data_IF_939942950764
#
_entry.id   IF_939942950764
#
_cell.length_a   1.000
_cell.length_b   1.000
_cell.length_c   1.000
_cell.angle_alpha   90.00
_cell.angle_beta   90.00
_cell.angle_gamma   90.00
#
_symmetry.space_group_name_H-M   'P 1'
#
loop_
_entity.id
_entity.type
_entity.pdbx_description
1 polymer ?
#
# COMPACT_ATOMS: atom_id res chain seq x y z
N UNK A 1 -9.42 -8.09 17.13
CA UNK A 1 -10.90 -8.67 16.17
C UNK A 1 -10.39 -9.77 14.78
N UNK A 2 -10.86 -10.79 14.92
CA UNK A 2 -10.58 -11.65 13.92
C UNK A 2 -10.95 -11.27 12.28
N UNK A 3 -9.69 -11.54 11.87
CA UNK A 3 -9.83 -11.05 10.33
C UNK A 3 -10.71 -11.54 9.33
N UNK A 4 -11.67 -10.89 8.83
CA UNK A 4 -12.85 -11.03 8.04
C UNK A 4 -12.06 -11.96 6.95
N UNK A 5 -11.18 -11.96 6.48
CA UNK A 5 -10.32 -12.94 5.78
C UNK A 5 -10.53 -14.27 6.40
N UNK A 6 -9.43 -14.18 8.09
CA UNK A 6 -9.80 -15.90 8.64
C UNK A 6 -11.11 -16.38 8.62
N UNK A 7 -11.83 -15.41 9.09
CA UNK A 7 -13.40 -15.63 9.55
C UNK A 7 -13.93 -16.19 8.36
N UNK A 8 -13.41 -16.04 6.57
CA UNK A 8 -14.13 -16.50 5.27
C UNK A 8 -13.61 -17.83 5.15
N UNK A 9 -12.39 -17.90 5.97
CA UNK A 9 -11.08 -19.15 5.39
C UNK A 9 -12.38 -20.46 6.28
N UNK A 10 -12.49 -19.81 7.71
CA UNK A 10 -13.08 -21.16 8.65
C UNK A 10 -14.62 -21.34 8.36
N UNK A 11 -15.33 -20.60 7.27
CA UNK A 11 -16.99 -20.68 7.09
C UNK A 11 -16.82 -21.52 6.00
N UNK A 12 -16.02 -20.82 4.59
CA UNK A 12 -16.12 -21.16 3.08
C UNK A 12 -15.07 -21.77 2.84
N UNK A 13 -13.41 -22.25 3.72
CA UNK A 13 -12.58 -23.01 3.43
C UNK A 13 -11.66 -22.23 2.38
N UNK A 14 -10.50 -23.10 1.79
CA UNK A 14 -9.84 -22.07 0.58
C UNK A 14 -10.87 -21.42 -0.68
N UNK A 15 -10.87 -20.44 -1.26
CA UNK A 15 -11.34 -19.84 -2.21
C UNK A 15 -9.78 -19.08 -3.19
N UNK A 16 -10.00 -19.95 -4.28
CA UNK A 16 -8.89 -19.40 -5.00
C UNK A 16 -8.72 -17.70 -5.27
N UNK A 17 -7.63 -17.34 -5.30
CA UNK A 17 -7.42 -16.35 -5.41
C UNK A 17 -8.02 -15.08 -4.42
N UNK A 18 -8.20 -15.64 -3.32
CA UNK A 18 -8.86 -14.94 -2.62
C UNK A 18 -8.29 -14.97 -0.98
N UNK A 19 -8.31 -16.32 -0.93
CA UNK A 19 -7.80 -17.09 0.92
C UNK A 19 -6.64 -18.18 0.38
N UNK A 20 -6.08 -18.02 -0.62
CA UNK A 20 -5.12 -19.12 -0.90
C UNK A 20 -3.66 -18.20 -1.39
N UNK A 21 -3.87 -17.16 -0.69
CA UNK A 21 -2.42 -16.21 -0.76
C UNK A 21 -2.03 -16.68 0.58
N UNK A 22 -0.13 -16.00 0.19
CA UNK A 22 0.21 -16.40 1.88
C UNK A 22 0.41 -15.09 2.65
N UNK A 23 -0.36 -14.64 2.55
CA UNK A 23 -0.76 -13.31 3.19
C UNK A 23 -2.66 -13.09 3.06
N UNK A 24 -3.06 -12.28 3.86
CA UNK A 24 -3.98 -11.59 4.51
C UNK A 24 -4.08 -10.31 4.40
N UNK A 25 -4.61 -9.70 3.33
CA UNK A 25 -5.34 -8.02 3.67
C UNK A 25 -6.24 -7.24 4.66
N UNK A 26 -5.50 -6.77 5.34
CA UNK A 26 -6.02 -6.26 6.94
C UNK A 26 -7.07 -5.45 6.68
N UNK A 27 -7.83 -6.02 7.85
CA UNK A 27 -9.28 -4.91 8.61
C UNK A 27 -10.05 -5.22 7.18
N UNK A 28 -10.54 -4.12 6.83
CA UNK A 28 -11.79 -3.59 5.73
C UNK A 28 -11.13 -2.90 4.08
N UNK A 29 -10.03 -3.49 4.44
CA UNK A 29 -9.26 -3.33 2.59
C UNK A 29 -9.72 -3.69 1.53
N UNK A 30 -9.91 -3.57 0.83
CA UNK A 30 -9.81 -3.88 -0.45
C UNK A 30 -8.48 -4.67 -0.84
N UNK A 31 -8.78 -5.93 -1.52
CA UNK A 31 -7.66 -7.00 -1.30
C UNK A 31 -6.57 -5.92 -2.19
N UNK A 32 -5.10 -5.89 -1.81
CA UNK A 32 -4.02 -5.34 -2.88
C UNK A 32 -3.77 -5.41 -4.15
N UNK A 33 -4.69 -6.39 -4.41
CA UNK A 33 -3.61 -6.94 -5.69
C UNK A 33 -5.00 -7.00 -6.77
N UNK A 34 -6.29 -6.37 -5.72
CA UNK A 34 -7.62 -5.97 -6.90
C UNK A 34 -7.50 -4.92 -7.65
N UNK A 35 -7.81 -4.88 -8.61
CA UNK A 35 -7.00 -4.00 -9.94
C UNK A 35 -8.33 -2.86 -9.86
N UNK A 36 -8.19 -1.92 -9.51
CA UNK A 36 -9.24 -0.77 -9.27
C UNK A 36 -8.93 0.50 -9.02
N UNK A 37 -9.52 1.76 -10.05
CA UNK A 37 -9.19 3.13 -9.52
C UNK A 37 -9.41 3.58 -7.78
N UNK A 38 -8.83 4.34 -7.52
CA UNK A 38 -8.42 5.21 -6.51
C UNK A 38 -10.21 5.64 -5.81
N UNK A 39 -10.99 6.13 -6.83
CA UNK A 39 -12.55 6.37 -6.37
C UNK A 39 -13.22 4.99 -6.26
N UNK A 40 -13.16 3.42 -6.94
CA UNK A 40 -13.61 2.56 -6.74
C UNK A 40 -13.70 2.43 -5.38
N UNK A 41 -12.21 2.13 -4.99
CA UNK A 41 -11.71 1.65 -3.49
C UNK A 41 -12.43 2.43 -2.82
N UNK A 42 -11.58 4.13 -2.55
CA UNK A 42 -12.95 4.89 -1.44
C UNK A 42 -14.57 4.60 -1.95
N UNK A 43 -15.10 4.16 -2.90
CA UNK A 43 -16.19 4.06 -2.51
C UNK A 43 -16.53 2.26 -1.65
N UNK A 44 -15.96 1.46 -2.03
CA UNK A 44 -15.81 0.07 -1.01
C UNK A 44 -15.80 0.43 0.48
N UNK A 45 -14.27 1.23 0.87
CA UNK A 45 -13.74 1.20 1.91
C UNK A 45 -14.47 2.39 2.84
N UNK A 46 -14.92 3.45 2.02
CA UNK A 46 -15.39 4.71 2.78
C UNK A 46 -16.74 4.40 4.35
N UNK A 47 -17.38 3.41 4.10
CA UNK A 47 -18.69 2.99 4.78
C UNK A 47 -17.91 2.73 6.27
N UNK A 48 -16.41 1.64 5.82
CA UNK A 48 -16.23 1.15 7.09
C UNK A 48 -15.59 2.47 8.18
N UNK A 49 -14.82 3.63 7.26
CA UNK A 49 -14.43 4.59 8.16
C UNK A 49 -15.14 5.10 9.89
N UNK A 50 -16.41 5.20 9.50
CA UNK A 50 -17.13 5.37 10.67
C UNK A 50 -17.60 4.85 11.22
N UNK A 51 -17.46 3.30 11.32
CA UNK A 51 -17.86 2.50 12.00
C UNK A 51 -16.69 1.74 12.76
N UNK A 52 -15.28 2.38 12.33
CA UNK A 52 -13.67 1.96 12.72
C UNK A 52 -13.53 3.19 13.50
N UNK A 53 -13.55 3.37 14.79
CA UNK A 53 -12.93 4.21 15.81
C UNK A 53 -11.57 4.37 15.83
N UNK A 54 -10.96 4.79 14.84
CA UNK A 54 -9.28 4.52 15.06
C UNK A 54 -8.40 3.72 14.40
N UNK A 55 -8.42 3.56 13.31
CA UNK A 55 -7.43 2.13 13.04
C UNK A 55 -7.55 1.83 11.37
N UNK A 56 -8.58 2.74 10.63
CA UNK A 56 -8.70 2.00 9.53
C UNK A 56 -8.01 3.75 8.67
N UNK A 57 -7.35 3.02 7.91
CA UNK A 57 -6.31 3.91 6.33
C UNK A 57 -6.14 3.61 5.66
N UNK A 58 -7.03 4.40 5.04
CA UNK A 58 -7.28 4.51 3.31
C UNK A 58 -6.09 4.73 2.52
N UNK A 59 -5.68 3.59 2.14
CA UNK A 59 -4.33 3.72 1.34
C UNK A 59 -4.67 3.92 -0.56
N UNK A 60 -3.83 4.81 -1.07
CA UNK A 60 -3.84 4.82 -2.35
C UNK A 60 -2.56 4.45 -2.73
N UNK A 61 -2.38 3.72 -3.63
CA UNK A 61 -0.87 3.23 -4.16
C UNK A 61 -0.41 4.14 -5.66
N UNK A 62 0.29 4.80 -5.65
CA UNK A 62 0.32 5.49 -7.07
C UNK A 62 1.41 5.36 -7.39
N UNK A 63 1.93 5.23 -9.15
CA UNK A 63 2.93 5.48 -9.48
C UNK A 63 4.07 6.99 -9.65
N UNK A 64 4.88 6.27 -9.83
CA UNK A 64 6.01 8.02 -9.59
C UNK A 64 6.33 8.55 -8.23
N UNK A 65 6.69 10.14 -8.41
CA UNK A 65 7.63 10.51 -7.63
C UNK A 65 6.20 11.25 -7.58
N UNK A 66 5.34 11.47 -6.10
CA UNK A 66 4.09 12.18 -5.64
C UNK A 66 4.60 13.60 -5.48
N UNK A 67 5.88 14.11 -5.26
CA UNK A 67 6.02 15.41 -5.60
C UNK A 67 6.24 16.38 -6.77
N UNK A 68 6.56 15.47 -7.82
CA UNK A 68 6.13 16.11 -8.78
C UNK A 68 4.67 15.93 -9.79
N UNK A 69 3.25 15.48 -9.10
CA UNK A 69 2.44 16.23 -9.29
C UNK A 69 1.54 16.05 -8.18
N UNK A 70 1.54 17.47 -7.25
CA UNK A 70 0.78 17.43 -6.28
C UNK A 70 -0.62 17.91 -6.50
N UNK A 71 -1.20 18.05 -7.95
CA UNK A 71 -2.38 17.93 -8.20
C UNK A 71 -2.73 16.60 -8.09
N UNK A 72 -2.32 15.64 -8.31
CA UNK A 72 -2.88 13.93 -8.07
C UNK A 72 -3.23 13.74 -6.95
N UNK A 73 -1.96 14.60 -5.64
CA UNK A 73 -2.29 14.01 -4.28
C UNK A 73 -3.34 14.91 -4.42
N UNK A 74 -3.59 16.16 -4.30
CA UNK A 74 -5.56 17.10 -3.88
C UNK A 74 -6.22 16.29 -4.19
N UNK A 75 -6.31 15.50 -5.47
CA UNK A 75 -7.46 14.91 -5.98
C UNK A 75 -7.45 14.11 -4.91
N UNK A 76 -6.78 13.01 -4.74
CA UNK A 76 -7.03 12.12 -3.66
C UNK A 76 -7.56 12.81 -2.36
N UNK A 77 -7.09 13.60 -1.98
CA UNK A 77 -7.47 14.33 -0.65
C UNK A 77 -9.23 14.69 -0.32
N UNK A 78 -9.20 15.42 -1.53
CA UNK A 78 -10.46 16.14 -2.36
C UNK A 78 -11.78 14.87 -2.21
N UNK A 79 -10.79 13.57 -2.93
CA UNK A 79 -11.69 12.46 -2.57
C UNK A 79 -12.42 11.79 -1.32
N UNK A 80 -10.75 11.71 -0.68
CA UNK A 80 -11.06 11.39 1.26
C UNK A 80 -12.26 12.48 1.50
N UNK A 81 -11.98 13.61 1.64
CA UNK A 81 -12.92 14.32 2.38
C UNK A 81 -14.69 14.41 1.65
N UNK A 82 -14.75 14.00 0.00
CA UNK A 82 -16.02 14.08 -0.25
C UNK A 82 -16.76 12.36 0.14
N UNK A 83 -15.75 11.49 0.42
CA UNK A 83 -16.13 10.32 1.09
C UNK A 83 -16.31 10.11 2.29
N UNK A 84 -15.93 11.34 3.33
CA UNK A 84 -15.77 10.82 4.76
C UNK A 84 -15.18 10.13 5.05
N UNK A 85 -13.80 10.04 4.09
CA UNK A 85 -12.59 9.25 4.59
C UNK A 85 -11.57 10.50 5.86
N UNK A 86 -12.07 10.04 7.17
CA UNK A 86 -10.78 10.66 7.83
C UNK A 86 -9.18 10.67 8.15
N UNK A 87 -9.02 9.47 7.80
CA UNK A 87 -7.73 9.04 7.60
C UNK A 87 -6.88 8.22 6.38
N UNK A 88 -6.15 8.80 5.68
CA UNK A 88 -5.45 7.67 4.41
C UNK A 88 -3.75 8.03 4.07
N UNK A 89 -3.56 7.42 3.55
CA UNK A 89 -2.17 7.73 2.96
C UNK A 89 -1.84 7.59 1.61
N UNK A 90 -1.42 8.19 0.89
CA UNK A 90 -0.78 8.25 -0.06
C UNK A 90 1.04 7.21 -0.32
N UNK A 91 0.64 6.53 -1.05
CA UNK A 91 1.61 5.32 -0.92
C UNK A 91 2.28 5.64 -2.35
N UNK A 92 3.84 5.83 -2.04
CA UNK A 92 4.54 5.64 -3.62
C UNK A 92 5.89 5.13 -3.31
N UNK A 93 6.61 4.31 -4.08
CA UNK A 93 7.91 3.85 -3.54
C UNK A 93 8.91 5.18 -3.94
N UNK A 94 10.07 4.89 -2.90
CA UNK A 94 11.31 5.91 -2.67
C UNK A 94 12.31 4.94 -2.52
N UNK A 95 13.56 4.92 -3.56
CA UNK A 95 14.69 4.37 -2.99
C UNK A 95 15.07 5.45 -2.54
N UNK A 96 16.78 5.12 -2.08
CA UNK A 96 17.46 5.94 -1.59
C UNK A 96 19.01 4.91 -1.75
N UNK A 97 20.08 5.76 -2.62
CA UNK A 97 21.34 5.19 -2.15
C UNK A 97 21.79 5.67 -0.87
N UNK A 98 22.48 4.80 0.19
CA UNK A 98 23.12 5.07 1.61
C UNK A 98 24.48 5.53 1.18
N UNK A 99 24.91 5.10 0.11
CA UNK A 99 26.53 5.84 -0.40
C UNK A 99 26.58 7.41 -0.71
N UNK A 100 25.60 7.48 -1.84
CA UNK A 100 25.67 8.73 -2.52
C UNK A 100 24.79 9.90 -1.87
N UNK A 101 23.83 9.04 -1.38
CA UNK A 101 22.74 10.04 -1.42
C UNK A 101 21.56 10.16 -2.13
N UNK A 102 21.84 9.52 -3.03
CA UNK A 102 20.68 9.78 -4.82
C UNK A 102 19.75 9.05 -4.51
N UNK A 103 18.29 9.79 -4.80
CA UNK A 103 16.85 9.04 -4.35
C UNK A 103 16.48 8.98 -5.54
N UNK A 104 15.31 8.14 -5.70
CA UNK A 104 14.43 8.09 -6.83
C UNK A 104 12.87 7.41 -6.73
N UNK A 105 11.63 7.56 -7.37
CA UNK A 105 10.83 7.24 -7.06
C UNK A 105 10.20 5.58 -8.06
N UNK A 106 11.23 4.81 -8.89
CA UNK A 106 11.15 4.02 -9.13
C UNK A 106 10.82 3.05 -8.94
N UNK A 107 10.09 1.58 -9.73
CA UNK A 107 9.63 0.85 -8.67
C UNK A 107 10.63 -0.04 -8.49
N UNK A 108 12.05 -0.48 -8.61
CA UNK A 108 13.12 -1.33 -8.70
C UNK A 108 13.96 -0.12 -8.87
N UNK A 109 15.13 0.17 -8.04
CA UNK A 109 16.40 0.50 -8.11
C UNK A 109 17.45 -0.66 -7.29
N UNK A 110 18.16 -1.13 -8.46
CA UNK A 110 19.33 -2.51 -7.89
C UNK A 110 20.52 -1.79 -7.50
N UNK A 111 20.97 -1.04 -8.58
CA UNK A 111 22.40 -0.11 -8.77
C UNK A 111 21.73 1.45 -8.72
N UNK A 112 22.61 1.97 -8.08
CA UNK A 112 22.67 3.52 -8.43
C UNK A 112 23.15 4.20 -9.11
N UNK A 113 22.50 4.92 -10.38
CA UNK A 113 22.70 5.34 -11.93
C UNK A 113 23.20 6.64 -11.28
N UNK A 114 24.01 6.87 -10.11
CA UNK A 114 25.02 8.50 -10.01
C UNK A 114 26.06 7.51 -9.57
N UNK A 115 25.90 6.70 -8.68
CA UNK A 115 27.90 6.23 -8.00
C UNK A 115 27.76 4.79 -8.57
N UNK A 116 26.96 3.56 -8.96
CA UNK A 116 27.18 2.57 -9.04
C UNK A 116 27.32 1.35 -7.91
N UNK A 117 26.75 1.99 -6.57
CA UNK A 117 26.62 1.56 -5.59
C UNK A 117 25.53 0.23 -5.64
N UNK A 118 25.43 -0.67 -4.98
CA UNK A 118 24.14 -1.89 -4.63
C UNK A 118 23.45 -1.40 -3.38
N UNK A 119 23.91 -0.48 -2.35
CA UNK A 119 23.54 -0.33 -0.98
C UNK A 119 22.16 0.93 -1.31
N UNK A 120 20.97 0.07 -1.61
CA UNK A 120 20.21 0.57 -1.98
C UNK A 120 19.37 0.53 -1.11
N UNK A 121 18.55 1.60 0.04
CA UNK A 121 17.59 1.40 0.76
C UNK A 121 16.54 1.83 0.55
N UNK A 122 15.06 0.93 0.18
CA UNK A 122 14.01 0.71 -0.38
C UNK A 122 12.79 1.54 0.88
N UNK A 123 12.27 2.40 0.67
CA UNK A 123 11.60 3.34 1.61
C UNK A 123 10.08 2.91 0.98
N UNK A 124 9.33 2.07 1.77
CA UNK A 124 8.13 1.87 1.28
C UNK A 124 7.31 1.64 2.63
N UNK A 125 5.67 2.09 2.65
CA UNK A 125 4.93 2.18 3.46
C UNK A 125 4.15 0.66 3.23
N UNK A 126 3.97 -0.38 4.63
CA UNK A 126 2.55 -1.18 4.28
C UNK A 126 1.85 -1.43 5.91
N UNK A 127 0.40 -1.64 5.56
CA UNK A 127 -0.19 -1.88 7.02
C UNK A 127 0.34 -2.95 8.08
N UNK A 128 0.61 -2.10 8.92
CA UNK A 128 1.24 -2.62 9.97
C UNK A 128 2.77 -2.68 10.61
N UNK A 129 3.21 -1.70 9.96
CA UNK A 129 4.63 -1.62 9.44
C UNK A 129 5.06 -0.24 9.54
N UNK A 130 5.82 0.08 10.77
CA UNK A 130 6.48 1.48 10.79
C UNK A 130 8.03 1.84 10.15
N UNK A 131 8.37 0.51 10.02
CA UNK A 131 9.90 0.38 9.49
C UNK A 131 9.56 0.24 8.00
N UNK A 132 10.55 1.61 7.22
CA UNK A 132 10.46 1.99 6.31
C UNK A 132 11.02 0.96 5.28
N UNK A 133 12.26 0.47 5.84
CA UNK A 133 12.68 -1.11 4.89
C UNK A 133 12.22 -2.44 5.05
N UNK A 134 12.43 -3.11 3.72
CA UNK A 134 11.89 -4.70 3.42
C UNK A 134 12.70 -5.36 4.18
N UNK A 135 13.90 -5.18 4.50
CA UNK A 135 14.76 -6.24 4.43
C UNK A 135 14.39 -6.74 6.49
N UNK A 136 13.75 -5.85 7.26
CA UNK A 136 13.08 -6.80 8.38
C UNK A 136 11.41 -6.82 7.95
N UNK A 137 11.17 -6.97 6.90
CA UNK A 137 9.65 -7.38 6.56
C UNK A 137 9.86 -9.14 6.48
N UNK A 138 8.51 -10.00 7.42
CA UNK A 138 8.64 -11.00 7.15
C UNK A 138 7.87 -11.17 5.57
N UNK A 139 8.16 -12.89 5.10
CA UNK A 139 7.93 -13.24 3.59
C UNK A 139 5.92 -12.85 3.72
N UNK A 140 5.05 -12.72 4.64
CA UNK A 140 3.34 -12.43 3.82
C UNK A 140 3.51 -11.33 3.50
N UNK A 141 4.42 -10.17 4.47
CA UNK A 141 4.27 -8.88 3.51
C UNK A 141 5.18 -8.57 2.53
N UNK A 142 6.52 -9.52 2.27
CA UNK A 142 6.86 -9.14 1.45
C UNK A 142 6.30 -9.47 0.17
N UNK A 143 5.34 -11.00 0.22
CA UNK A 143 4.55 -11.29 -0.55
C UNK A 143 3.19 -10.68 -1.11
N UNK A 144 2.51 -9.45 -0.08
CA UNK A 144 1.80 -8.47 -0.11
C UNK A 144 2.29 -7.14 -0.78
N UNK A 145 3.36 -7.18 -0.95
CA UNK A 145 4.48 -5.87 -1.51
C UNK A 145 4.34 -6.35 -2.71
N UNK A 146 4.45 -7.64 -3.26
CA UNK A 146 4.83 -7.47 -5.26
C UNK A 146 3.58 -7.99 -5.58
N UNK A 147 2.27 -8.29 -4.77
CA UNK A 147 1.13 -8.56 -5.56
C UNK A 147 0.63 -7.01 -5.28
N UNK A 148 1.07 -5.85 -4.96
CA UNK A 148 0.42 -4.53 -4.77
C UNK A 148 0.07 -3.91 -6.24
N UNK A 149 -1.02 -3.27 -6.14
CA UNK A 149 -1.21 -2.34 -7.81
C UNK A 149 -1.07 -1.31 -7.58
N UNK A 150 -0.90 -0.21 -8.34
CA UNK A 150 -1.33 1.01 -8.63
C UNK A 150 -2.94 1.44 -9.21
N UNK A 151 -3.40 2.24 -7.98
CA UNK A 151 -4.94 3.11 -7.97
C UNK A 151 -4.72 4.05 -9.46
N UNK A 152 -5.55 3.81 -10.79
CA UNK A 152 -5.56 4.64 -11.60
C UNK A 152 -6.83 5.31 -11.85
#
# INVERSE_FOLDING_TARGET
>A
GISVAILAVILYGIIPGVTDKDYYTNSNHVPVYYKCSALHKAQIEAPYHSLTGGGHIFYVEIDGDATHNPEAVMNIVDMMDRFNIGYGSVNHTRNRCMDCGYENAEKEMNECPNCGSYNIDRLQRITGYLVGTTDRWNKAKLAELNDRVVHK
#
